data_IF_432826056157
#
_entry.id   IF_432826056157
#
_cell.length_a   1.000
_cell.length_b   1.000
_cell.length_c   1.000
_cell.angle_alpha   90.00
_cell.angle_beta   90.00
_cell.angle_gamma   90.00
#
_symmetry.space_group_name_H-M   'P 1'
#
loop_
_entity.id
_entity.type
_entity.pdbx_description
1 polymer ?
#
# COMPACT_ATOMS: atom_id res chain seq x y z
N UNK A 1 -36.22 -29.58 -25.38
CA UNK A 1 -35.53 -30.32 -24.34
C UNK A 1 -33.72 -29.59 -23.97
N UNK A 2 -33.54 -28.58 -25.07
CA UNK A 2 -32.69 -28.41 -24.95
C UNK A 2 -32.32 -27.01 -24.38
N UNK A 3 -33.22 -26.16 -23.96
CA UNK A 3 -33.20 -24.91 -22.99
C UNK A 3 -32.79 -25.31 -21.71
N UNK A 4 -33.94 -25.74 -21.48
CA UNK A 4 -33.84 -26.42 -19.43
C UNK A 4 -32.32 -27.87 -19.27
N UNK A 5 -31.73 -27.85 -20.51
CA UNK A 5 -29.90 -28.28 -19.93
C UNK A 5 -29.21 -27.87 -19.84
N UNK A 6 -29.22 -26.67 -20.97
CA UNK A 6 -28.47 -25.52 -21.08
C UNK A 6 -28.07 -24.80 -20.10
N UNK A 7 -29.37 -24.29 -18.74
CA UNK A 7 -29.89 -23.66 -18.36
C UNK A 7 -29.59 -24.15 -16.91
N UNK A 8 -29.31 -25.38 -17.04
CA UNK A 8 -28.69 -26.53 -15.77
C UNK A 8 -27.51 -26.72 -16.33
N UNK A 9 -26.52 -26.66 -16.84
CA UNK A 9 -25.23 -26.76 -17.17
C UNK A 9 -25.01 -25.28 -16.75
N UNK A 10 -24.95 -24.10 -17.43
CA UNK A 10 -25.00 -23.03 -16.95
C UNK A 10 -25.06 -22.57 -15.08
N UNK A 11 -26.21 -23.42 -14.75
CA UNK A 11 -26.41 -22.90 -13.10
C UNK A 11 -25.19 -24.22 -12.44
N UNK A 12 -25.02 -24.97 -13.01
CA UNK A 12 -23.93 -26.09 -12.47
C UNK A 12 -22.47 -25.69 -12.95
N UNK A 13 -22.22 -24.77 -13.84
CA UNK A 13 -20.95 -23.94 -14.31
C UNK A 13 -20.99 -23.22 -13.05
N UNK A 14 -22.03 -22.47 -13.00
CA UNK A 14 -22.13 -21.12 -12.03
C UNK A 14 -21.95 -21.26 -10.24
N UNK A 15 -22.36 -23.49 -10.34
CA UNK A 15 -22.81 -23.65 -8.77
C UNK A 15 -20.88 -24.35 -8.63
N UNK A 16 -19.98 -24.48 -9.54
CA UNK A 16 -18.85 -24.97 -9.53
C UNK A 16 -18.02 -23.53 -9.49
N UNK A 17 -17.95 -22.48 -9.60
CA UNK A 17 -17.16 -20.94 -9.12
C UNK A 17 -17.46 -20.42 -7.38
N UNK A 18 -18.88 -20.88 -7.39
CA UNK A 18 -18.91 -20.78 -5.67
C UNK A 18 -18.27 -21.35 -4.37
N UNK A 19 -17.49 -20.49 -4.19
CA UNK A 19 -16.18 -21.08 -3.14
C UNK A 19 -16.88 -22.27 -2.04
N UNK A 20 -15.77 -23.00 -1.36
CA UNK A 20 -16.05 -23.66 -0.29
C UNK A 20 -16.52 -23.10 0.44
N UNK A 21 -17.36 -22.78 1.77
CA UNK A 21 -17.55 -22.49 2.65
C UNK A 21 -16.23 -22.60 3.68
N UNK A 22 -15.94 -21.39 4.67
CA UNK A 22 -14.83 -21.97 5.53
C UNK A 22 -15.34 -22.60 6.87
N UNK A 23 -14.76 -23.50 7.33
CA UNK A 23 -15.39 -24.23 8.02
C UNK A 23 -15.40 -23.54 9.60
N UNK A 24 -16.48 -22.86 9.67
CA UNK A 24 -16.67 -22.86 11.36
C UNK A 24 -16.89 -23.49 12.40
N UNK A 25 -15.86 -23.27 13.87
CA UNK A 25 -16.54 -23.80 15.08
C UNK A 25 -16.34 -23.44 16.06
N UNK A 26 -16.91 -23.27 17.11
CA UNK A 26 -16.71 -22.17 18.45
C UNK A 26 -15.59 -22.08 18.94
N UNK A 27 -15.04 -22.82 19.09
CA UNK A 27 -13.27 -22.67 19.53
C UNK A 27 -12.58 -22.58 18.63
N UNK A 28 -13.04 -22.73 17.42
CA UNK A 28 -12.12 -22.12 15.79
C UNK A 28 -11.73 -20.40 15.41
N UNK A 29 -10.94 -20.38 14.65
CA UNK A 29 -10.71 -19.37 13.80
C UNK A 29 -12.21 -18.26 13.65
N UNK A 30 -12.35 -16.87 13.51
CA UNK A 30 -13.38 -16.47 13.26
C UNK A 30 -13.89 -16.50 11.92
N UNK A 31 -15.49 -17.01 11.27
CA UNK A 31 -15.65 -17.14 10.43
C UNK A 31 -16.20 -15.74 9.61
N UNK A 32 -16.30 -14.54 10.83
CA UNK A 32 -16.52 -13.21 10.22
C UNK A 32 -15.80 -12.76 9.19
N UNK A 33 -17.03 -12.51 8.44
CA UNK A 33 -16.33 -11.06 6.83
C UNK A 33 -17.35 -10.63 6.36
N UNK A 34 -17.02 -9.05 6.55
CA UNK A 34 -17.87 -7.94 6.46
C UNK A 34 -17.38 -7.30 5.45
N UNK A 35 -17.85 -6.35 4.54
CA UNK A 35 -17.35 -5.69 3.24
C UNK A 35 -17.94 -4.56 3.58
N UNK A 36 -16.98 -3.04 3.45
CA UNK A 36 -17.16 -2.41 3.98
C UNK A 36 -16.66 -1.00 2.50
N UNK A 37 -17.52 -0.03 2.41
CA UNK A 37 -17.05 1.03 1.64
C UNK A 37 -16.40 2.12 1.58
N UNK A 38 -15.83 2.28 3.06
CA UNK A 38 -14.90 3.16 3.84
C UNK A 38 -14.06 2.47 4.83
N UNK A 39 -12.90 2.93 4.59
CA UNK A 39 -11.78 2.70 5.51
C UNK A 39 -12.09 2.52 6.86
N UNK A 40 -12.44 3.46 6.98
CA UNK A 40 -12.51 3.89 8.49
C UNK A 40 -13.55 3.17 9.17
N UNK A 41 -14.87 3.07 8.37
CA UNK A 41 -15.91 1.93 9.06
C UNK A 41 -15.13 0.25 9.17
N UNK A 42 -14.25 0.30 8.28
CA UNK A 42 -13.86 -1.46 8.30
C UNK A 42 -12.42 -1.48 9.52
N UNK A 43 -12.02 -0.73 9.80
CA UNK A 43 -11.02 -0.40 10.80
C UNK A 43 -11.51 -0.31 12.24
N UNK A 44 -12.97 0.32 12.46
CA UNK A 44 -13.77 0.41 13.59
C UNK A 44 -14.34 -0.58 13.90
N UNK A 45 -14.90 -1.64 12.77
CA UNK A 45 -15.20 -2.39 13.17
C UNK A 45 -14.31 -3.91 13.43
N UNK A 46 -13.25 -3.84 12.90
CA UNK A 46 -12.15 -4.57 12.98
C UNK A 46 -11.76 -4.83 14.43
N UNK A 47 -11.54 -3.14 14.62
CA UNK A 47 -11.60 -2.63 16.07
C UNK A 47 -11.85 -3.11 17.66
N UNK A 48 -13.40 -3.27 17.38
CA UNK A 48 -14.37 -4.42 18.22
C UNK A 48 -14.26 -5.60 18.46
N UNK A 49 -13.72 -6.32 17.44
CA UNK A 49 -13.92 -7.59 17.56
C UNK A 49 -12.28 -8.29 17.69
N UNK A 50 -11.12 -7.25 18.22
CA UNK A 50 -9.94 -7.38 18.60
C UNK A 50 -8.89 -8.15 17.74
N UNK A 51 -7.61 -8.35 18.18
CA UNK A 51 -6.46 -8.85 17.48
C UNK A 51 -6.87 -9.62 16.16
N UNK A 52 -7.43 -10.34 15.71
CA UNK A 52 -7.31 -11.25 15.06
C UNK A 52 -8.00 -11.15 13.73
N UNK A 53 -8.68 -10.06 13.61
CA UNK A 53 -9.42 -9.64 12.78
C UNK A 53 -8.66 -8.68 12.17
N UNK A 54 -8.79 -8.30 10.72
CA UNK A 54 -7.65 -8.04 9.56
C UNK A 54 -8.72 -7.29 8.84
N UNK A 55 -7.74 -6.28 7.81
CA UNK A 55 -8.44 -5.16 7.00
C UNK A 55 -7.91 -4.99 5.70
N UNK A 56 -8.73 -5.84 4.86
CA UNK A 56 -7.79 -6.06 3.21
C UNK A 56 -8.86 -4.99 2.33
N UNK A 57 -8.00 -4.34 1.27
CA UNK A 57 -8.70 -3.29 0.28
C UNK A 57 -8.20 -4.03 -0.62
N UNK A 58 -9.25 -4.24 -1.47
CA UNK A 58 -9.34 -4.86 -3.10
C UNK A 58 -10.43 -4.04 -3.99
N UNK A 59 -9.90 -3.73 -5.20
CA UNK A 59 -11.13 -3.79 -6.55
C UNK A 59 -11.64 -5.10 -6.67
N UNK A 60 -13.19 -4.53 -6.92
CA UNK A 60 -14.11 -5.55 -7.44
C UNK A 60 -14.80 -5.24 -8.84
N UNK A 61 -14.57 -6.13 -9.51
CA UNK A 61 -15.46 -5.98 -11.02
C UNK A 61 -16.76 -6.41 -10.72
N UNK A 62 -17.54 -6.74 -9.77
CA UNK A 62 -18.51 -6.72 -9.69
C UNK A 62 -19.82 -5.78 -8.73
N UNK A 63 -18.61 -5.60 -7.47
CA UNK A 63 -18.98 -4.48 -6.47
C UNK A 63 -18.17 -3.37 -6.64
N UNK A 64 -19.07 -2.42 -6.91
CA UNK A 64 -18.58 -0.90 -6.49
C UNK A 64 -18.16 -0.17 -8.31
N UNK A 65 -17.91 0.92 -8.69
CA UNK A 65 -17.44 1.47 -9.48
C UNK A 65 -16.13 1.24 -9.99
N UNK A 66 -15.92 1.41 -11.23
CA UNK A 66 -14.57 1.03 -12.14
C UNK A 66 -13.37 1.57 -10.66
N UNK A 67 -12.24 1.21 -10.33
CA UNK A 67 -11.38 1.72 -9.62
C UNK A 67 -11.81 1.83 -8.09
N UNK A 68 -12.60 1.48 -7.64
CA UNK A 68 -13.29 1.63 -6.78
C UNK A 68 -12.88 0.87 -5.27
N UNK A 69 -12.15 1.47 -4.57
CA UNK A 69 -11.79 0.46 -3.22
C UNK A 69 -12.77 -0.27 -2.49
N UNK A 70 -13.39 -1.48 -1.99
CA UNK A 70 -13.95 -2.26 -0.68
C UNK A 70 -12.91 -2.68 0.05
N UNK A 71 -13.35 -2.86 1.18
CA UNK A 71 -12.69 -3.08 2.20
C UNK A 71 -13.18 -4.27 3.04
N UNK A 72 -12.34 -5.08 3.16
CA UNK A 72 -13.12 -6.30 4.13
C UNK A 72 -12.31 -6.50 5.03
N UNK A 73 -13.26 -6.54 6.45
CA UNK A 73 -13.17 -6.95 7.32
C UNK A 73 -12.84 -8.49 7.89
N UNK A 74 -12.13 -9.35 8.00
CA UNK A 74 -11.90 -10.59 8.44
C UNK A 74 -10.98 -11.35 9.00
N UNK A 75 -11.19 -12.46 9.73
CA UNK A 75 -10.03 -13.28 10.12
C UNK A 75 -8.66 -13.85 9.30
N UNK A 76 -7.54 -13.62 9.56
CA UNK A 76 -6.88 -13.70 8.76
C UNK A 76 -6.97 -15.72 7.88
N UNK A 77 -7.25 -16.35 8.74
CA UNK A 77 -7.52 -17.97 8.22
C UNK A 77 -8.11 -18.20 7.16
N UNK A 78 -9.66 -17.25 7.51
CA UNK A 78 -11.28 -17.32 6.89
C UNK A 78 -10.76 -16.51 5.32
N UNK A 79 -9.49 -15.44 5.38
CA UNK A 79 -9.25 -14.59 4.14
C UNK A 79 -8.51 -15.60 3.19
N UNK A 80 -7.36 -16.65 3.73
CA UNK A 80 -7.30 -17.46 2.82
C UNK A 80 -7.70 -18.30 2.48
N UNK A 81 -8.43 -18.83 2.96
CA UNK A 81 -9.38 -19.78 2.91
C UNK A 81 -10.18 -19.75 1.85
N UNK A 82 -10.59 -18.37 0.94
CA UNK A 82 -11.45 -17.83 0.22
C UNK A 82 -10.82 -17.48 -1.00
N UNK A 83 -9.34 -16.56 -0.75
CA UNK A 83 -8.36 -16.13 -1.41
C UNK A 83 -7.98 -17.83 -2.13
N UNK A 84 -7.37 -18.39 -1.83
CA UNK A 84 -6.82 -19.65 -2.62
C UNK A 84 -7.85 -19.94 -3.01
N UNK A 85 -8.85 -19.75 -3.04
CA UNK A 85 -10.15 -20.31 -4.02
C UNK A 85 -10.52 -19.32 -5.65
N UNK A 86 -9.84 -18.16 -5.47
CA UNK A 86 -10.43 -16.87 -6.45
C UNK A 86 -9.36 -17.50 -7.66
N UNK A 87 -10.34 -17.09 -8.66
CA UNK A 87 -8.95 -16.58 -9.87
C UNK A 87 -8.08 -16.00 -9.52
N UNK A 88 -6.89 -16.72 -10.20
CA UNK A 88 -5.80 -15.30 -9.66
C UNK A 88 -5.87 -14.15 -10.06
N UNK A 89 -6.36 -14.13 -11.54
CA UNK A 89 -6.67 -12.53 -12.14
C UNK A 89 -7.41 -11.60 -11.17
N UNK A 90 -8.37 -12.40 -10.14
CA UNK A 90 -9.05 -11.79 -8.69
C UNK A 90 -8.39 -11.33 -7.38
N UNK A 91 -6.90 -12.06 -7.58
CA UNK A 91 -6.41 -12.13 -6.25
C UNK A 91 -5.50 -10.64 -6.26
N UNK A 92 -6.04 -9.26 -6.09
CA UNK A 92 -5.56 -8.25 -5.76
C UNK A 92 -5.99 -7.70 -4.40
N UNK A 93 -5.51 -8.07 -3.40
CA UNK A 93 -5.88 -7.48 -1.88
C UNK A 93 -4.47 -7.03 -1.22
N UNK A 94 -4.85 -6.17 -0.59
CA UNK A 94 -3.63 -5.34 -0.12
C UNK A 94 -4.25 -5.18 1.63
N UNK A 95 -3.71 -5.60 2.21
CA UNK A 95 -3.44 -5.60 3.92
C UNK A 95 -3.40 -3.83 4.35
N UNK A 96 -4.48 -3.65 4.59
CA UNK A 96 -4.84 -1.90 5.63
C UNK A 96 -4.14 -2.36 7.04
N UNK A 97 -2.64 -1.66 7.46
CA UNK A 97 -2.00 -1.78 8.48
C UNK A 97 -3.01 -0.47 9.27
N UNK A 98 -3.44 -0.74 10.60
CA UNK A 98 -3.80 0.68 11.34
C UNK A 98 -2.76 1.09 12.52
N UNK A 99 -3.12 2.16 12.32
CA UNK A 99 -2.40 3.38 12.93
C UNK A 99 -2.55 2.57 14.72
N UNK A 100 -3.14 2.20 14.95
CA UNK A 100 -3.00 2.10 16.68
C UNK A 100 -2.99 0.38 16.90
N UNK A 101 -2.04 -0.13 16.16
CA UNK A 101 -1.68 -1.44 16.42
C UNK A 101 -0.13 -1.57 16.04
N UNK A 102 0.74 -2.51 16.62
CA UNK A 102 2.35 -3.00 16.61
C UNK A 102 2.01 -2.92 14.66
N UNK A 103 2.74 -2.92 14.21
CA UNK A 103 3.52 -3.52 13.05
C UNK A 103 4.46 -4.25 13.07
N UNK A 104 4.88 -5.43 12.01
CA UNK A 104 5.99 -5.15 11.45
C UNK A 104 6.92 -4.24 10.80
N UNK A 105 8.53 -4.31 10.76
CA UNK A 105 9.03 -3.24 9.95
C UNK A 105 8.74 -4.11 8.39
N UNK A 106 8.28 -2.93 7.32
CA UNK A 106 7.83 -3.50 6.26
C UNK A 106 8.96 -2.42 4.98
N UNK A 107 9.64 -3.33 4.41
CA UNK A 107 10.33 -2.20 3.70
C UNK A 107 9.85 -1.90 1.93
N UNK A 108 9.90 -1.21 1.28
CA UNK A 108 9.51 -1.53 0.07
C UNK A 108 10.15 -0.81 -1.01
N UNK A 109 11.24 -1.51 -1.92
CA UNK A 109 12.39 -1.37 -2.60
C UNK A 109 11.83 -1.31 -3.84
N UNK A 110 12.41 0.30 -4.87
CA UNK A 110 11.67 -0.04 -6.10
C UNK A 110 12.77 1.17 -6.80
N UNK A 111 13.41 0.65 -7.80
CA UNK A 111 14.28 1.54 -8.35
C UNK A 111 13.59 1.32 -10.33
N UNK A 112 13.98 2.26 -11.30
CA UNK A 112 13.83 2.54 -12.09
C UNK A 112 14.97 1.97 -12.90
N UNK A 113 14.58 0.47 -13.55
CA UNK A 113 16.20 -0.55 -14.38
C UNK A 113 15.99 0.28 -15.55
N UNK A 114 15.25 1.10 -16.53
CA UNK A 114 15.99 1.72 -17.65
C UNK A 114 16.79 2.44 -17.31
N UNK A 115 17.00 3.37 -16.16
CA UNK A 115 18.35 4.32 -15.73
C UNK A 115 19.42 3.57 -14.72
N UNK A 116 18.99 2.26 -14.44
CA UNK A 116 20.35 1.87 -13.64
C UNK A 116 20.72 0.30 -14.34
N UNK A 117 20.76 0.48 -15.89
CA UNK A 117 20.72 -0.67 -16.34
C UNK A 117 21.98 -1.96 -15.91
N UNK A 118 23.30 -1.35 -15.35
CA UNK A 118 24.21 -2.10 -14.56
C UNK A 118 23.85 -2.32 -13.68
N UNK A 119 22.57 -2.08 -12.72
CA UNK A 119 22.36 -2.36 -11.48
C UNK A 119 22.01 -4.21 -11.12
N UNK A 120 22.87 -4.53 -10.12
CA UNK A 120 23.44 -5.85 -9.94
C UNK A 120 22.06 -5.49 -8.78
N UNK A 121 20.75 -6.16 -8.79
CA UNK A 121 19.60 -5.94 -7.97
C UNK A 121 19.54 -6.66 -6.47
N UNK A 122 20.10 -8.33 -6.96
CA UNK A 122 20.72 -9.24 -6.28
C UNK A 122 21.42 -9.42 -4.74
N UNK A 123 22.62 -7.96 -5.13
CA UNK A 123 23.81 -7.42 -4.22
C UNK A 123 23.30 -6.00 -3.92
N UNK A 124 22.26 -5.43 -4.24
CA UNK A 124 21.57 -4.06 -4.09
C UNK A 124 21.03 -4.58 -2.87
N UNK A 125 19.93 -5.78 -3.01
CA UNK A 125 18.93 -6.14 -1.75
C UNK A 125 19.59 -6.98 -0.68
N UNK A 126 20.37 -7.61 -0.60
CA UNK A 126 21.25 -7.71 0.10
C UNK A 126 22.40 -7.17 0.61
N UNK A 127 22.93 -6.15 0.48
CA UNK A 127 23.61 -4.96 0.38
C UNK A 127 22.06 -4.34 2.13
N UNK A 128 21.46 -4.16 1.08
CA UNK A 128 20.52 -3.20 2.11
C UNK A 128 19.77 -4.13 3.23
N UNK A 129 19.49 -5.09 3.04
CA UNK A 129 19.15 -6.08 3.98
C UNK A 129 20.22 -6.10 5.43
N UNK A 130 22.00 -6.02 4.88
CA UNK A 130 23.04 -6.11 6.08
C UNK A 130 23.02 -4.68 6.89
N UNK A 131 23.05 -3.94 5.89
CA UNK A 131 23.15 -2.07 6.57
C UNK A 131 21.57 -1.95 7.95
N UNK A 132 20.15 -2.87 7.23
CA UNK A 132 19.50 -2.63 8.21
C UNK A 132 19.10 -3.45 9.30
N UNK A 133 20.28 -4.67 9.18
CA UNK A 133 20.30 -5.50 10.08
C UNK A 133 21.49 -4.81 11.02
N UNK A 134 22.15 -4.09 10.50
CA UNK A 134 23.31 -3.08 11.40
C UNK A 134 22.64 -1.94 11.78
N UNK A 135 21.74 -1.49 11.42
CA UNK A 135 21.03 0.04 11.93
C UNK A 135 20.81 -0.75 13.19
N UNK A 136 19.28 -1.53 12.89
CA UNK A 136 18.68 -2.29 14.05
C UNK A 136 19.87 -2.95 14.92
N UNK A 137 20.27 -3.26 15.32
CA UNK A 137 21.88 -3.66 16.31
C UNK A 137 21.96 -2.49 16.67
N UNK A 138 23.01 -1.30 16.39
CA UNK A 138 23.60 -0.21 16.75
C UNK A 138 22.91 0.43 16.81
N UNK A 139 21.38 0.95 16.99
CA UNK A 139 20.32 2.21 17.36
C UNK A 139 19.14 1.55 18.47
N UNK A 140 18.95 -0.14 18.30
CA UNK A 140 17.81 -0.95 19.02
C UNK A 140 18.27 -1.39 19.81
N UNK A 141 19.19 -2.13 19.89
CA UNK A 141 20.20 -3.19 20.19
C UNK A 141 19.41 -5.15 19.99
N UNK A 142 18.70 -4.64 18.91
CA UNK A 142 17.90 -5.81 17.85
C UNK A 142 18.97 -6.61 17.33
N UNK A 143 19.49 -8.25 17.69
CA UNK A 143 19.81 -8.96 16.76
C UNK A 143 18.76 -9.15 15.75
N UNK A 144 19.07 -9.12 14.32
CA UNK A 144 18.17 -9.64 13.45
C UNK A 144 19.46 -10.13 12.31
N UNK A 145 19.05 -11.12 11.48
CA UNK A 145 19.94 -12.32 10.85
C UNK A 145 19.06 -12.22 9.12
N UNK A 146 19.96 -12.44 8.28
CA UNK A 146 18.92 -12.48 6.94
C UNK A 146 17.76 -13.99 6.85
N UNK A 147 17.78 -14.92 7.38
CA UNK A 147 16.83 -15.43 7.59
C UNK A 147 15.50 -15.22 8.52
N UNK A 148 15.51 -14.58 9.15
CA UNK A 148 14.61 -13.50 9.43
C UNK A 148 13.84 -12.73 8.95
N UNK A 149 14.04 -11.83 7.49
CA UNK A 149 13.85 -10.89 6.90
C UNK A 149 13.31 -12.15 5.74
N UNK A 150 11.50 -11.95 5.50
CA UNK A 150 11.10 -12.54 4.65
C UNK A 150 10.98 -11.41 3.26
N UNK A 151 12.05 -12.15 2.06
CA UNK A 151 12.22 -11.04 0.88
C UNK A 151 11.07 -11.81 0.04
N UNK A 152 10.25 -11.05 -0.59
CA UNK A 152 9.02 -10.84 -1.13
C UNK A 152 9.93 -10.16 -2.65
N UNK A 153 9.81 -10.78 -4.11
CA UNK A 153 9.79 -10.33 -5.33
C UNK A 153 8.64 -10.12 -5.72
N UNK A 154 8.75 -8.88 -6.44
CA UNK A 154 7.33 -8.79 -7.54
C UNK A 154 7.73 -8.40 -8.62
N UNK A 155 9.22 -8.46 -9.09
CA UNK A 155 9.21 -7.97 -10.80
C UNK A 155 8.61 -9.02 -11.75
N UNK A 156 8.28 -10.26 -11.48
CA UNK A 156 7.13 -11.31 -12.31
C UNK A 156 7.32 -12.12 -11.71
N UNK A 157 6.03 -12.12 -10.48
CA UNK A 157 5.14 -13.01 -10.58
C UNK A 157 5.74 -14.33 -10.04
N UNK A 158 6.71 -14.60 -9.03
CA UNK A 158 7.38 -16.13 -8.82
C UNK A 158 7.01 -16.01 -7.07
N UNK A 159 6.17 -16.35 -6.32
CA UNK A 159 5.87 -16.41 -5.14
C UNK A 159 6.68 -17.61 -4.60
N UNK A 160 8.05 -17.62 -3.90
CA UNK A 160 8.54 -18.34 -2.96
C UNK A 160 9.00 -18.80 -1.48
N UNK A 161 8.08 -19.48 -0.97
CA UNK A 161 8.14 -19.89 0.84
C UNK A 161 9.54 -18.87 1.46
N UNK A 162 9.10 -19.02 3.25
CA UNK A 162 8.94 -19.86 4.14
C UNK A 162 7.85 -19.22 4.85
N UNK A 163 6.99 -20.12 5.76
CA UNK A 163 6.64 -19.54 7.11
C UNK A 163 7.49 -19.45 8.55
N UNK A 164 7.80 -17.92 8.69
CA UNK A 164 8.32 -17.68 10.56
C UNK A 164 7.75 -18.52 11.68
N UNK A 165 8.73 -19.52 12.68
CA UNK A 165 8.63 -19.89 13.53
C UNK A 165 7.83 -18.95 14.84
N UNK A 166 6.97 -19.36 15.44
CA UNK A 166 6.00 -18.44 16.45
C UNK A 166 7.07 -17.67 17.30
N UNK A 167 6.80 -16.05 17.29
CA UNK A 167 7.52 -15.71 18.48
C UNK A 167 6.59 -15.92 19.49
N UNK A 168 6.96 -16.18 20.68
CA UNK A 168 6.82 -16.01 22.34
C UNK A 168 6.80 -15.15 22.84
N UNK A 169 7.04 -14.14 21.97
CA UNK A 169 6.94 -13.00 22.89
C UNK A 169 6.13 -12.21 23.14
N UNK A 170 4.57 -12.27 23.44
CA UNK A 170 2.83 -11.97 24.11
C UNK A 170 3.08 -12.04 25.28
N UNK A 171 4.05 -12.74 26.01
CA UNK A 171 3.72 -12.61 27.36
C UNK A 171 4.33 -11.79 28.64
N UNK A 172 5.07 -10.88 28.90
CA UNK A 172 5.40 -9.91 29.57
C UNK A 172 5.42 -8.30 29.08
N UNK A 173 4.41 -7.25 28.92
CA UNK A 173 4.97 -6.10 28.84
C UNK A 173 3.73 -5.19 29.58
N UNK A 174 3.97 -4.88 31.12
CA UNK A 174 3.31 -4.13 31.45
C UNK A 174 4.18 -3.09 31.45
N UNK A 175 3.36 -1.91 30.67
CA UNK A 175 3.68 -0.20 29.74
C UNK A 175 3.79 0.53 31.48
N UNK A 176 4.97 0.73 31.99
CA UNK A 176 5.59 2.12 32.56
C UNK A 176 5.52 3.08 31.10
N UNK A 177 5.16 5.19 31.91
CA UNK A 177 5.50 5.82 30.99
C UNK A 177 6.96 5.89 31.23
N UNK A 178 7.63 6.56 30.23
CA UNK A 178 8.86 6.97 30.20
C UNK A 178 9.03 7.80 30.36
N UNK A 179 9.20 9.13 30.53
CA UNK A 179 9.47 10.55 30.48
C UNK A 179 10.16 10.88 29.53
N UNK A 180 10.23 12.08 28.26
CA UNK A 180 10.40 12.53 27.62
C UNK A 180 11.73 13.26 27.75
N UNK A 181 12.83 13.04 26.70
CA UNK A 181 14.26 13.86 26.89
C UNK A 181 14.43 14.53 25.10
N UNK A 182 14.70 15.50 25.04
CA UNK A 182 14.34 15.83 23.65
C UNK A 182 15.51 15.65 22.74
N UNK A 183 15.37 15.31 21.73
CA UNK A 183 16.27 14.68 20.58
C UNK A 183 17.43 15.76 20.17
N UNK A 184 18.47 15.66 20.12
CA UNK A 184 19.26 16.64 19.36
C UNK A 184 18.98 16.75 17.92
N UNK A 185 19.29 18.00 17.76
CA UNK A 185 18.27 18.65 16.38
C UNK A 185 19.59 18.13 15.66
N UNK A 186 19.45 17.74 14.83
CA UNK A 186 20.83 17.22 13.27
C UNK A 186 20.35 18.50 12.39
N UNK A 187 20.85 19.70 12.32
CA UNK A 187 20.35 20.58 10.92
C UNK A 187 20.78 20.32 9.74
N UNK A 188 19.69 20.32 8.73
CA UNK A 188 20.01 20.12 7.30
C UNK A 188 20.55 22.00 7.21
N UNK A 189 21.68 21.69 6.53
CA UNK A 189 22.60 22.94 6.17
C UNK A 189 21.35 23.86 5.20
N UNK A 190 21.59 25.10 5.56
CA UNK A 190 21.02 25.99 4.72
C UNK A 190 21.11 26.65 3.50
N UNK A 191 20.88 26.10 2.89
CA UNK A 191 21.06 26.13 1.29
C UNK A 191 20.09 27.32 0.34
N UNK A 192 20.17 28.51 0.81
CA UNK A 192 19.42 29.71 0.19
C UNK A 192 19.69 29.99 -1.04
N UNK A 193 18.71 28.39 -1.48
CA UNK A 193 17.96 28.69 -3.35
C UNK A 193 16.87 29.49 -3.12
N UNK A 194 16.39 30.59 -3.60
CA UNK A 194 15.47 31.54 -3.82
C UNK A 194 14.13 30.64 -3.48
N UNK A 195 13.39 31.19 -2.86
CA UNK A 195 11.74 30.59 -2.77
C UNK A 195 10.98 30.30 -4.40
N UNK A 196 11.46 30.39 -5.25
CA UNK A 196 11.08 30.51 -6.59
C UNK A 196 11.62 29.31 -7.30
N UNK A 197 10.82 28.95 -8.45
CA UNK A 197 11.78 28.09 -9.49
C UNK A 197 11.95 28.86 -10.50
N UNK A 198 13.11 28.89 -11.54
CA UNK A 198 13.26 29.67 -12.32
C UNK A 198 11.62 29.29 -13.25
N UNK A 199 11.43 30.80 -13.75
CA UNK A 199 10.57 31.08 -14.81
C UNK A 199 10.04 29.61 -15.91
N UNK A 200 11.05 28.94 -16.42
CA UNK A 200 10.87 28.54 -17.61
C UNK A 200 10.45 26.22 -17.21
N UNK A 201 10.95 26.53 -15.89
CA UNK A 201 10.65 25.76 -15.06
C UNK A 201 9.13 25.61 -14.53
N UNK A 202 9.32 26.77 -14.15
CA UNK A 202 7.66 26.93 -13.58
C UNK A 202 6.62 26.69 -14.58
N UNK A 203 6.69 27.13 -15.49
CA UNK A 203 6.26 27.17 -16.97
C UNK A 203 5.77 25.61 -17.55
N UNK A 204 6.95 24.88 -17.51
CA UNK A 204 7.12 23.13 -17.72
C UNK A 204 6.23 22.34 -16.57
N UNK A 205 5.98 22.97 -15.09
CA UNK A 205 5.54 22.32 -14.44
C UNK A 205 4.00 22.38 -13.85
N UNK A 206 3.50 23.83 -14.93
CA UNK A 206 2.12 24.30 -14.64
C UNK A 206 1.65 23.45 -15.93
N UNK A 207 2.41 23.23 -17.54
CA UNK A 207 1.96 22.78 -18.52
C UNK A 207 1.49 21.00 -18.37
N UNK A 208 2.45 20.39 -17.69
CA UNK A 208 2.63 18.66 -17.04
C UNK A 208 1.11 18.69 -16.23
N UNK A 209 0.85 19.66 -15.00
CA UNK A 209 0.19 19.50 -14.33
C UNK A 209 -1.45 19.39 -14.89
N UNK A 210 -1.17 20.65 -15.53
CA UNK A 210 -2.50 20.83 -16.44
C UNK A 210 -3.05 20.05 -17.38
N UNK A 211 -2.09 19.53 -18.09
CA UNK A 211 -2.18 18.27 -19.02
C UNK A 211 -3.06 16.94 -18.00
N UNK A 212 -2.14 16.86 -16.60
CA UNK A 212 -2.84 15.80 -15.93
C UNK A 212 -3.56 16.05 -15.55
N UNK A 213 -4.46 17.07 -15.06
CA UNK A 213 -5.76 17.67 -14.14
C UNK A 213 -6.79 17.19 -15.50
N UNK A 214 -6.31 17.88 -16.91
CA UNK A 214 -7.15 17.79 -18.07
C UNK A 214 -7.96 16.08 -17.91
N UNK A 215 -6.62 15.17 -17.78
CA UNK A 215 -6.50 13.52 -18.14
C UNK A 215 -7.14 13.20 -16.93
N UNK A 216 -6.95 13.59 -15.57
CA UNK A 216 -6.83 12.44 -14.52
C UNK A 216 -8.30 13.21 -14.01
N UNK A 217 -9.20 14.08 -13.66
CA UNK A 217 -10.04 14.76 -13.21
C UNK A 217 -11.54 15.15 -13.99
N UNK A 218 -11.25 15.39 -15.38
CA UNK A 218 -12.42 15.66 -16.66
C UNK A 218 -12.53 16.95 -15.88
N UNK A 219 -11.67 17.58 -15.87
CA UNK A 219 -11.48 19.23 -15.25
C UNK A 219 -11.68 19.78 -16.75
N UNK A 220 -12.46 20.87 -16.84
CA UNK A 220 -12.32 22.02 -17.78
C UNK A 220 -11.37 22.43 -18.54
N UNK A 221 -10.71 22.36 -19.62
CA UNK A 221 -9.57 22.61 -19.85
C UNK A 221 -9.58 24.43 -20.03
N UNK A 222 -10.41 24.84 -19.58
CA UNK A 222 -10.56 26.36 -19.44
C UNK A 222 -10.32 26.72 -18.41
N UNK A 223 -10.56 25.89 -17.41
CA UNK A 223 -10.31 26.47 -16.09
C UNK A 223 -8.98 25.33 -15.06
N UNK A 224 -8.83 24.80 -15.76
CA UNK A 224 -7.34 23.74 -15.61
C UNK A 224 -6.19 24.91 -15.05
N UNK A 225 -5.98 25.12 -15.63
CA UNK A 225 -4.71 26.50 -15.76
C UNK A 225 -4.53 27.33 -14.32
N UNK A 226 -5.96 27.65 -14.34
CA UNK A 226 -6.75 28.76 -13.21
C UNK A 226 -6.16 28.34 -11.75
N UNK A 227 -6.68 26.21 -12.04
CA UNK A 227 -6.73 25.97 -10.71
C UNK A 227 -5.03 25.60 -10.32
N UNK A 228 -4.16 25.15 -11.46
CA UNK A 228 -3.20 25.07 -11.10
C UNK A 228 -2.15 26.15 -10.30
N UNK A 229 -2.53 27.06 -11.55
CA UNK A 229 -1.85 28.68 -10.96
C UNK A 229 -2.32 29.22 -9.77
N UNK A 230 -3.46 28.74 -8.73
CA UNK A 230 -3.79 28.79 -7.36
C UNK A 230 -3.14 28.38 -6.76
N UNK A 231 -2.31 27.49 -6.60
CA UNK A 231 -1.68 25.95 -6.39
C UNK A 231 -0.27 26.78 -5.97
N UNK A 232 -0.23 26.88 -4.05
CA UNK A 232 1.18 26.96 -3.15
C UNK A 232 1.95 25.74 -3.75
N UNK A 233 3.61 26.05 -3.99
CA UNK A 233 4.63 24.89 -4.47
C UNK A 233 5.48 25.10 -3.59
N UNK A 234 6.25 24.05 -2.84
CA UNK A 234 6.41 23.87 -1.78
C UNK A 234 8.36 23.23 -2.69
N UNK A 235 8.94 23.79 -2.65
CA UNK A 235 10.45 22.84 -3.21
C UNK A 235 11.23 22.36 -2.05
N UNK A 236 11.58 21.32 -2.38
CA UNK A 236 12.61 20.05 -1.48
C UNK A 236 13.74 20.19 -1.71
N UNK A 237 14.33 20.27 -2.99
CA UNK A 237 15.61 20.15 -3.53
C UNK A 237 15.53 20.61 -5.11
N UNK A 238 16.30 21.18 -5.84
CA UNK A 238 16.86 21.45 -6.85
C UNK A 238 18.14 21.51 -6.99
N UNK A 239 18.77 20.65 -8.44
CA UNK A 239 19.92 20.97 -8.75
C UNK A 239 20.07 20.69 -10.26
N UNK A 240 20.76 20.47 -10.56
CA UNK A 240 21.03 20.49 -12.86
C UNK A 240 20.34 19.26 -13.02
N UNK A 241 19.92 18.35 -12.39
CA UNK A 241 19.57 16.94 -12.80
C UNK A 241 18.38 16.42 -11.99
N UNK A 242 17.96 17.19 -10.80
CA UNK A 242 16.88 16.44 -10.38
C UNK A 242 15.84 17.99 -9.53
N UNK A 243 14.93 17.96 -9.39
CA UNK A 243 14.28 18.45 -8.91
C UNK A 243 13.00 18.16 -8.11
N UNK A 244 12.72 18.20 -6.67
CA UNK A 244 11.44 17.84 -5.90
C UNK A 244 10.79 18.82 -5.85
N UNK A 245 9.46 18.69 -5.80
CA UNK A 245 8.26 19.76 -5.03
C UNK A 245 6.94 18.96 -4.97
N UNK A 246 6.50 19.46 -3.61
CA UNK A 246 5.11 19.43 -2.99
C UNK A 246 4.15 19.87 -3.76
N UNK A 247 2.86 19.23 -3.96
CA UNK A 247 2.06 20.15 -4.89
C UNK A 247 0.66 19.51 -3.96
N UNK A 248 -0.02 20.39 -3.17
CA UNK A 248 -1.01 20.42 -2.55
C UNK A 248 -2.47 19.91 -3.29
N UNK A 249 -2.49 18.79 -2.85
CA UNK A 249 -4.29 18.87 -4.16
C UNK A 249 -4.08 18.16 -5.02
N UNK A 250 -2.95 18.20 -5.89
CA UNK A 250 -2.55 17.97 -7.30
C UNK A 250 -2.26 16.29 -7.11
N UNK A 251 -2.98 15.27 -6.89
CA UNK A 251 -2.47 13.59 -7.22
C UNK A 251 -2.64 13.13 -8.05
N UNK A 252 -2.47 13.03 -9.38
CA UNK A 252 -1.94 12.29 -10.58
C UNK A 252 -0.79 11.91 -10.98
N UNK A 253 -0.81 10.35 -11.16
CA UNK A 253 -0.18 9.53 -11.70
C UNK A 253 -0.65 9.10 -13.21
N UNK A 254 1.00 9.03 -13.86
CA UNK A 254 0.90 9.38 -15.34
C UNK A 254 0.62 7.56 -15.93
N UNK A 255 1.54 6.99 -15.04
CA UNK A 255 1.59 5.35 -14.46
C UNK A 255 0.53 4.77 -15.05
N UNK A 256 -0.58 5.23 -14.55
CA UNK A 256 -2.27 4.22 -13.98
C UNK A 256 -3.51 5.33 -15.07
N UNK A 257 -3.01 6.79 -15.44
CA UNK A 257 -3.41 7.72 -16.36
C UNK A 257 -4.78 7.65 -15.00
N UNK A 258 -4.95 8.32 -13.83
CA UNK A 258 -5.99 9.01 -13.05
C UNK A 258 -5.37 9.09 -11.87
N UNK A 259 -6.17 10.07 -11.42
CA UNK A 259 -5.92 10.62 -10.19
C UNK A 259 -5.39 9.73 -9.07
N UNK A 260 -4.10 9.76 -8.34
CA UNK A 260 -3.89 8.70 -7.24
C UNK A 260 -4.80 9.24 -6.17
N UNK A 261 -5.59 8.45 -6.14
CA UNK A 261 -6.10 7.79 -4.47
C UNK A 261 -5.19 7.48 -3.82
N UNK A 262 -4.19 8.26 -2.94
CA UNK A 262 -3.61 7.57 -2.21
C UNK A 262 -3.93 7.57 -0.71
N UNK A 263 -4.10 6.24 0.00
CA UNK A 263 -4.79 5.99 1.44
C UNK A 263 -4.47 7.38 2.01
N UNK A 264 -6.00 8.50 2.11
CA UNK A 264 -5.92 9.05 3.54
C UNK A 264 -5.57 8.20 4.61
N UNK A 265 -4.03 7.90 4.44
CA UNK A 265 -3.38 7.70 6.36
C UNK A 265 -3.89 9.10 6.77
N UNK A 266 -5.26 9.18 7.96
CA UNK A 266 -5.10 9.99 8.82
C UNK A 266 -4.65 9.19 10.23
#
# INVERSE_FOLDING_TARGET
>A
MDERRRRLELAAARARDIPQPFPASLTGPTAVRKIFHKQGDALDFARSFGPEMMVFSYESSSLGEKGQRLFLACGVQSFFHYYRQMNPSARCHYEVIPTYRPAKLYLDLEFYVDRNPEADTEKAASTFVRAVCSALHSFYNVQVSSPDILVLDARSYVLLRHPVPKCQCASHMSCQPVRDTPAHSHSPVNSSYSESLPPDLCDFVRTVLTDWLVRGQRANPKTAGDFVASKKWRIHYLDMHCFSVTLDGLRFCERVGRSHRSNHVM
#
